data_IF_030277975778
#
_entry.id   IF_030277975778
#
_cell.length_a   1.000
_cell.length_b   1.000
_cell.length_c   1.000
_cell.angle_alpha   90.00
_cell.angle_beta   90.00
_cell.angle_gamma   90.00
#
_symmetry.space_group_name_H-M   'P 1'
#
loop_
_entity.id
_entity.type
_entity.pdbx_description
1 polymer ?
#
# COMPACT_ATOMS: atom_id res chain seq x y z
N UNK A 1 16.00 -15.22 -9.49
CA UNK A 1 15.65 -15.19 -8.32
C UNK A 1 15.67 -14.00 -7.69
N UNK A 2 14.46 -13.18 -7.73
CA UNK A 2 13.84 -12.23 -6.46
C UNK A 2 14.38 -12.42 -5.02
N UNK A 3 15.51 -11.48 -4.60
CA UNK A 3 16.02 -11.36 -3.28
C UNK A 3 14.96 -10.23 -2.24
N UNK A 4 15.08 -10.98 -0.96
CA UNK A 4 13.94 -10.01 -0.36
C UNK A 4 14.46 -9.18 0.05
N UNK A 5 15.85 -8.32 -0.14
CA UNK A 5 16.46 -7.58 0.17
C UNK A 5 16.02 -6.46 -1.16
N UNK A 6 15.34 -6.72 -2.09
CA UNK A 6 15.17 -6.02 -3.04
C UNK A 6 13.82 -5.38 -2.83
N UNK A 7 12.99 -5.78 -1.61
CA UNK A 7 11.64 -5.52 -1.27
C UNK A 7 11.28 -4.29 -0.78
N UNK A 8 10.34 -3.34 -0.28
CA UNK A 8 9.89 -2.87 0.17
C UNK A 8 10.14 -2.98 1.54
N UNK A 9 9.78 -4.08 1.96
CA UNK A 9 10.11 -4.01 3.42
C UNK A 9 11.26 -3.85 3.98
N UNK A 10 12.48 -4.51 3.48
CA UNK A 10 14.01 -4.48 3.28
C UNK A 10 14.38 -3.19 3.04
N UNK A 11 13.81 -1.92 2.52
CA UNK A 11 14.53 -0.93 1.97
C UNK A 11 13.21 0.24 2.85
N UNK A 12 12.67 -0.18 3.64
CA UNK A 12 11.24 0.71 4.06
C UNK A 12 12.16 2.15 5.09
N UNK A 13 13.28 1.83 5.65
CA UNK A 13 13.95 2.66 6.45
C UNK A 13 15.67 2.25 6.22
N UNK A 14 16.15 3.12 6.14
CA UNK A 14 17.95 3.38 5.03
C UNK A 14 18.66 4.50 5.46
N UNK A 15 19.78 3.63 6.25
CA UNK A 15 20.80 4.72 6.67
C UNK A 15 21.29 5.27 5.67
N UNK A 16 21.96 6.76 6.00
CA UNK A 16 22.79 7.63 4.93
C UNK A 16 23.99 7.16 6.22
N UNK A 17 24.85 6.57 5.54
CA UNK A 17 26.42 6.40 5.89
C UNK A 17 27.54 7.35 4.75
N UNK A 18 27.48 7.04 3.73
CA UNK A 18 28.73 7.53 2.79
C UNK A 18 27.68 8.40 1.24
N UNK A 19 26.95 9.44 1.55
CA UNK A 19 26.32 10.19 0.64
C UNK A 19 24.78 9.62 0.42
N UNK A 20 24.40 9.74 -1.07
CA UNK A 20 22.64 9.49 -1.12
C UNK A 20 22.99 8.04 -1.38
N UNK A 21 21.58 7.70 -0.61
CA UNK A 21 21.49 6.15 -0.23
C UNK A 21 20.88 5.87 -1.92
N UNK A 22 21.36 4.04 -2.08
CA UNK A 22 21.07 3.28 -3.35
C UNK A 22 19.94 2.75 -3.38
N UNK A 23 18.64 3.39 -3.05
CA UNK A 23 17.45 2.95 -2.84
C UNK A 23 16.30 3.65 -3.47
N UNK A 24 16.80 4.64 -4.43
CA UNK A 24 15.81 5.49 -4.61
C UNK A 24 16.35 6.35 -5.72
N UNK A 25 15.64 6.70 -6.80
CA UNK A 25 15.74 7.85 -7.90
C UNK A 25 15.06 9.41 -7.26
N UNK A 26 16.35 9.58 -5.93
CA UNK A 26 15.50 10.99 -5.32
C UNK A 26 16.67 11.66 -5.85
N UNK A 27 16.02 12.82 -6.68
CA UNK A 27 16.93 14.44 -6.43
C UNK A 27 17.38 15.06 -6.18
N UNK A 28 18.00 14.37 -5.22
CA UNK A 28 18.84 15.19 -3.92
C UNK A 28 18.65 15.34 -2.14
N UNK A 29 19.08 15.77 -1.63
CA UNK A 29 18.41 16.19 -0.20
C UNK A 29 17.46 17.26 -0.23
N UNK A 30 16.12 17.49 0.64
CA UNK A 30 15.71 18.13 0.44
C UNK A 30 16.68 19.62 0.75
N UNK A 31 15.94 20.89 0.20
CA UNK A 31 16.12 21.94 0.39
C UNK A 31 16.70 22.88 1.43
N UNK A 32 18.11 23.29 1.74
CA UNK A 32 18.90 23.58 2.71
C UNK A 32 19.14 22.38 3.30
N UNK A 33 19.57 21.34 2.88
CA UNK A 33 20.15 20.01 3.44
C UNK A 33 21.07 19.69 2.61
N UNK A 34 21.98 18.70 3.33
CA UNK A 34 23.33 17.94 2.33
C UNK A 34 22.71 16.29 2.84
N UNK A 35 23.38 15.76 2.21
CA UNK A 35 23.32 14.10 2.88
C UNK A 35 24.08 14.27 3.94
N UNK A 36 25.04 14.91 4.21
CA UNK A 36 25.58 14.89 5.83
C UNK A 36 24.94 15.06 6.78
N UNK A 37 23.39 16.07 6.54
CA UNK A 37 22.80 16.42 7.53
C UNK A 37 21.50 15.36 8.03
N UNK A 38 21.87 13.90 6.80
CA UNK A 38 20.78 13.20 6.96
C UNK A 38 21.29 11.91 7.92
N UNK A 39 20.44 11.41 8.40
CA UNK A 39 20.67 10.55 9.41
C UNK A 39 19.85 9.02 8.45
N UNK A 40 18.80 8.92 7.85
CA UNK A 40 18.08 7.77 7.48
C UNK A 40 16.93 8.45 6.30
N UNK A 41 17.04 7.61 5.61
CA UNK A 41 15.56 7.98 4.94
C UNK A 41 14.40 7.22 5.03
N UNK A 42 13.69 7.58 4.92
CA UNK A 42 12.31 6.68 5.59
C UNK A 42 11.60 6.78 4.01
N UNK A 43 11.16 5.08 3.53
CA UNK A 43 10.49 4.85 2.78
C UNK A 43 11.77 5.22 1.34
N UNK A 44 11.03 5.92 -0.07
CA UNK A 44 12.05 6.24 -0.96
C UNK A 44 12.10 4.78 -1.91
N UNK A 45 11.37 4.13 -1.51
CA UNK A 45 11.52 2.20 -2.48
C UNK A 45 10.28 2.52 -3.82
N UNK A 46 9.26 3.16 -3.48
CA UNK A 46 7.99 3.42 -4.37
C UNK A 46 7.50 4.81 -4.60
N UNK A 47 7.14 5.50 -3.23
CA UNK A 47 5.99 6.08 -3.17
C UNK A 47 6.61 7.37 -3.36
N UNK A 48 7.33 6.91 -1.78
CA UNK A 48 7.59 8.61 -1.19
C UNK A 48 8.40 8.51 -0.56
N UNK A 49 9.22 9.96 0.31
CA UNK A 49 10.74 9.70 0.87
C UNK A 49 10.12 10.38 2.09
N UNK A 50 10.49 10.12 3.68
CA UNK A 50 11.02 11.11 4.38
C UNK A 50 12.06 11.16 4.67
N UNK A 51 12.87 11.81 5.40
CA UNK A 51 14.31 12.16 6.16
C UNK A 51 14.31 12.28 6.90
N UNK A 52 15.22 11.89 7.98
CA UNK A 52 15.38 12.24 9.53
C UNK A 52 16.91 13.06 9.38
N UNK A 53 16.81 14.08 10.37
CA UNK A 53 18.09 14.72 10.82
C UNK A 53 19.11 13.88 11.21
N UNK A 54 20.58 14.64 11.63
CA UNK A 54 20.75 13.78 12.92
C UNK A 54 21.17 13.72 14.44
N UNK A 55 20.02 14.61 14.02
CA UNK A 55 19.17 14.55 15.89
C UNK A 55 18.28 13.90 15.92
N UNK A 56 17.50 12.99 15.16
CA UNK A 56 17.04 11.65 15.08
C UNK A 56 15.35 12.42 14.33
N UNK A 57 14.82 13.93 14.51
CA UNK A 57 13.48 14.50 13.63
C UNK A 57 13.28 14.08 12.44
N UNK A 58 11.82 13.96 11.91
CA UNK A 58 11.79 14.33 10.69
C UNK A 58 11.88 15.73 10.12
N UNK A 59 12.50 15.77 9.00
CA UNK A 59 12.66 16.96 8.43
C UNK A 59 11.35 17.42 7.68
N UNK A 60 10.65 18.57 8.48
CA UNK A 60 9.44 18.71 7.71
C UNK A 60 9.46 20.48 7.41
N UNK A 61 8.82 20.71 6.87
CA UNK A 61 8.57 22.30 5.50
C UNK A 61 8.09 22.07 4.63
N UNK A 62 7.87 23.15 3.39
CA UNK A 62 8.00 22.99 2.03
C UNK A 62 9.21 21.99 1.38
N UNK A 63 8.70 21.40 0.77
CA UNK A 63 9.81 20.74 -0.20
C UNK A 63 10.36 19.51 0.39
N UNK A 64 10.02 19.18 1.72
CA UNK A 64 10.51 18.09 2.95
C UNK A 64 10.14 16.89 2.01
N UNK A 65 9.18 16.41 1.93
CA UNK A 65 9.03 15.03 1.29
C UNK A 65 8.97 15.04 -0.34
N UNK A 66 9.80 14.02 -1.28
CA UNK A 66 10.14 13.41 -2.13
C UNK A 66 9.06 12.62 -2.72
N UNK A 67 8.10 12.57 -3.62
CA UNK A 67 7.07 12.08 -4.17
C UNK A 67 8.06 11.45 -5.61
N UNK A 68 7.97 10.04 -5.48
CA UNK A 68 8.43 9.37 -6.58
C UNK A 68 7.51 9.22 -7.63
N UNK A 69 8.28 8.87 -9.09
CA UNK A 69 7.31 8.81 -10.17
C UNK A 69 6.22 8.56 -10.22
N UNK A 70 5.07 8.68 -10.07
CA UNK A 70 3.79 7.43 -10.01
C UNK A 70 3.27 7.15 -11.33
N UNK A 71 3.67 6.04 -11.69
CA UNK A 71 3.43 5.27 -13.22
C UNK A 71 1.56 5.09 -13.22
N UNK A 72 0.89 5.32 -12.35
CA UNK A 72 -0.60 4.54 -12.66
C UNK A 72 -1.09 5.82 -12.67
N UNK A 73 -0.66 7.52 -12.14
CA UNK A 73 -1.27 8.63 -12.77
C UNK A 73 -0.64 9.07 -13.80
N UNK A 74 0.99 8.47 -13.87
CA UNK A 74 1.95 9.56 -15.45
C UNK A 74 2.36 10.19 -14.58
N UNK A 75 2.46 10.71 -13.36
CA UNK A 75 3.03 12.02 -12.61
C UNK A 75 4.54 11.89 -12.53
N UNK A 76 5.13 13.10 -12.63
CA UNK A 76 6.79 13.29 -12.69
C UNK A 76 7.13 12.88 -10.98
N UNK A 77 8.11 12.95 -10.52
CA UNK A 77 8.57 12.97 -9.32
C UNK A 77 8.58 14.54 -9.08
N UNK A 78 8.53 14.61 -7.87
CA UNK A 78 8.34 16.19 -7.61
C UNK A 78 8.53 16.16 -5.87
N UNK A 79 8.60 17.35 -5.12
CA UNK A 79 9.07 17.77 -4.08
C UNK A 79 8.06 18.42 -3.30
N UNK A 80 7.24 18.06 -2.36
CA UNK A 80 5.89 18.49 -1.86
C UNK A 80 5.93 18.51 0.12
N UNK A 81 5.35 19.75 0.21
CA UNK A 81 5.20 20.15 2.06
C UNK A 81 4.63 18.65 2.76
N UNK A 82 5.57 18.76 3.44
CA UNK A 82 5.14 17.55 4.59
C UNK A 82 5.14 18.31 5.91
N UNK A 83 4.11 18.49 6.51
CA UNK A 83 4.19 19.32 8.16
C UNK A 83 4.24 20.71 7.88
N UNK A 84 4.34 21.46 6.79
CA UNK A 84 4.87 22.75 6.14
C UNK A 84 3.61 23.71 7.38
N UNK A 85 4.54 24.82 8.18
CA UNK A 85 3.75 25.34 9.00
C UNK A 85 4.31 24.60 10.39
N UNK A 86 5.33 23.99 10.83
CA UNK A 86 4.95 23.05 11.97
C UNK A 86 7.15 23.23 12.29
N UNK A 87 7.26 23.72 11.17
CA UNK A 87 9.07 23.81 11.28
C UNK A 87 9.70 23.83 12.89
N UNK A 88 9.09 24.68 13.49
CA UNK A 88 9.49 24.66 14.97
C UNK A 88 9.16 23.93 16.20
N UNK A 89 8.20 22.84 15.51
CA UNK A 89 7.98 22.01 16.69
C UNK A 89 8.80 20.50 16.02
N UNK A 90 9.75 19.94 16.66
CA UNK A 90 10.80 19.03 16.39
C UNK A 90 9.93 17.47 16.51
N UNK A 91 9.60 17.23 15.00
CA UNK A 91 8.63 16.11 15.02
C UNK A 91 9.80 14.65 15.18
N UNK A 92 9.03 14.10 16.14
CA UNK A 92 9.79 12.81 16.52
C UNK A 92 9.47 11.73 15.65
N UNK A 93 10.77 10.87 15.23
CA UNK A 93 10.27 9.59 14.35
C UNK A 93 10.07 8.76 15.31
N UNK A 94 8.28 8.28 15.20
CA UNK A 94 7.71 7.26 16.23
C UNK A 94 7.04 6.12 15.54
N UNK A 95 8.13 5.93 13.69
CA UNK A 95 7.52 4.65 13.12
C UNK A 95 8.22 3.53 13.52
N UNK A 96 9.43 3.70 14.21
CA UNK A 96 9.97 2.63 14.38
C UNK A 96 9.70 1.07 14.63
N UNK A 97 8.54 1.26 15.37
CA UNK A 97 7.71 -0.26 15.44
C UNK A 97 7.07 -0.61 14.66
N UNK A 98 7.02 -0.49 13.06
CA UNK A 98 7.01 -0.78 12.24
C UNK A 98 7.47 -0.89 11.35
N UNK A 99 8.61 0.04 10.78
CA UNK A 99 9.41 -0.34 10.07
C UNK A 99 11.15 -0.25 10.41
N UNK A 100 11.05 -1.40 11.31
CA UNK A 100 12.35 -1.94 11.86
C UNK A 100 12.03 -2.91 12.18
N UNK A 101 13.51 -3.38 12.74
CA UNK A 101 13.49 -5.11 13.02
C UNK A 101 14.21 -5.44 14.51
N UNK A 102 13.24 -6.00 15.62
CA UNK A 102 13.70 -6.04 16.69
C UNK A 102 13.14 -4.73 17.66
N UNK A 103 12.57 -3.93 17.27
CA UNK A 103 11.99 -2.79 17.96
C UNK A 103 11.40 -2.79 19.40
N UNK A 104 12.12 -1.43 19.84
CA UNK A 104 11.82 -1.69 21.60
C UNK A 104 11.59 -0.01 21.86
N UNK A 105 10.11 0.05 22.60
CA UNK A 105 10.12 1.75 22.63
C UNK A 105 11.06 2.49 23.92
N UNK A 106 11.77 1.70 24.36
CA UNK A 106 12.97 2.65 25.32
C UNK A 106 14.04 2.95 24.65
N UNK A 107 14.04 4.74 25.09
CA UNK A 107 15.66 5.04 24.63
C UNK A 107 15.43 5.52 23.20
N UNK A 108 16.38 5.59 22.38
CA UNK A 108 17.05 6.99 21.23
C UNK A 108 17.53 5.85 20.35
N UNK A 109 17.69 5.48 19.20
CA UNK A 109 18.43 4.65 18.62
C UNK A 109 19.39 5.66 18.19
N UNK A 110 21.25 5.32 18.31
CA UNK A 110 22.55 5.72 18.31
C UNK A 110 22.26 6.86 19.11
N UNK A 111 21.54 7.26 20.00
CA UNK A 111 21.53 8.38 21.24
C UNK A 111 20.74 9.87 20.63
N UNK A 112 20.06 9.66 19.28
CA UNK A 112 19.44 10.71 18.76
C UNK A 112 18.25 10.88 19.68
N UNK A 113 17.88 12.09 20.03
CA UNK A 113 17.04 12.40 20.78
C UNK A 113 15.16 12.37 20.23
N UNK A 114 15.34 13.09 18.82
CA UNK A 114 14.17 12.73 17.59
C UNK A 114 13.50 11.14 17.64
N UNK A 115 14.37 10.21 17.64
CA UNK A 115 14.35 8.68 17.41
C UNK A 115 13.21 8.46 18.65
N UNK A 116 12.29 7.63 19.02
CA UNK A 116 11.48 7.13 19.96
C UNK A 116 11.44 5.86 19.77
N UNK A 117 12.59 5.05 20.74
CA UNK A 117 12.82 3.61 21.02
C UNK A 117 14.43 3.30 20.01
N UNK A 118 14.34 2.21 20.34
CA UNK A 118 15.51 1.72 19.81
C UNK A 118 15.17 0.45 19.07
N UNK A 119 15.90 -0.37 17.86
CA UNK A 119 16.19 -1.09 17.07
C UNK A 119 17.36 -1.96 16.60
N UNK A 120 17.30 -3.72 16.62
CA UNK A 120 18.83 -4.62 16.19
C UNK A 120 18.97 -4.23 14.67
N UNK A 121 18.46 -4.06 13.88
CA UNK A 121 18.36 -3.85 12.14
C UNK A 121 17.41 -2.55 11.34
N UNK A 122 17.82 -2.02 11.02
CA UNK A 122 17.44 -1.27 9.71
C UNK A 122 15.91 -1.84 9.03
N UNK A 123 14.67 -1.43 8.04
CA UNK A 123 14.02 -1.90 7.58
C UNK A 123 13.45 -3.02 8.62
N UNK A 124 12.56 -3.67 7.88
CA UNK A 124 11.83 -4.75 8.12
C UNK A 124 12.42 -5.88 7.55
N UNK A 125 13.60 -6.84 8.56
CA UNK A 125 14.24 -8.05 8.64
C UNK A 125 13.86 -9.07 8.50
N UNK A 126 14.27 -10.29 8.36
CA UNK A 126 13.87 -11.66 8.43
C UNK A 126 12.93 -11.43 9.93
N UNK A 127 13.69 -11.39 11.09
CA UNK A 127 13.52 -11.74 12.40
C UNK A 127 11.92 -10.81 12.70
N UNK A 128 11.78 -10.05 12.09
CA UNK A 128 10.49 -9.55 11.86
C UNK A 128 9.47 -10.18 11.95
N UNK A 129 9.70 -11.09 11.22
CA UNK A 129 8.35 -12.16 10.64
C UNK A 129 9.03 -13.52 11.29
N UNK A 130 10.04 -13.49 11.07
CA UNK A 130 10.78 -15.16 11.76
C UNK A 130 10.56 -15.69 13.03
N UNK A 131 10.98 -14.46 14.04
CA UNK A 131 11.74 -13.98 15.05
C UNK A 131 13.26 -14.34 15.34
N UNK A 132 14.13 -14.10 16.37
CA UNK A 132 15.04 -13.56 16.75
C UNK A 132 16.50 -15.21 16.41
N UNK A 133 16.77 -15.24 15.15
CA UNK A 133 17.60 -16.26 14.69
C UNK A 133 18.92 -16.65 15.61
N UNK A 134 19.40 -15.94 16.77
CA UNK A 134 20.57 -15.86 17.42
C UNK A 134 20.83 -17.21 17.54
N UNK A 135 19.98 -18.07 18.16
CA UNK A 135 20.18 -19.72 18.15
C UNK A 135 20.12 -20.22 16.89
N UNK A 136 19.52 -19.87 16.13
CA UNK A 136 19.57 -21.01 14.82
C UNK A 136 20.27 -21.12 14.49
N UNK A 137 21.45 -19.38 14.11
CA UNK A 137 22.53 -19.45 13.25
C UNK A 137 23.57 -20.78 14.25
N UNK A 138 23.71 -20.87 15.59
CA UNK A 138 24.54 -21.77 16.30
C UNK A 138 24.00 -22.82 15.67
N UNK A 139 22.63 -23.48 15.58
CA UNK A 139 22.44 -24.49 15.55
C UNK A 139 20.88 -24.51 14.41
N UNK A 140 21.07 -24.61 13.28
CA UNK A 140 19.78 -24.35 12.41
C UNK A 140 19.11 -26.09 12.13
N UNK A 141 19.78 -27.03 12.60
CA UNK A 141 19.45 -28.07 12.59
C UNK A 141 18.14 -28.75 13.82
N UNK A 142 18.89 -28.28 14.92
CA UNK A 142 17.96 -28.28 16.19
C UNK A 142 17.13 -27.08 16.37
N UNK A 143 17.51 -26.06 16.16
CA UNK A 143 16.59 -24.64 16.30
C UNK A 143 15.64 -23.93 15.09
N UNK A 144 15.17 -24.24 14.74
CA UNK A 144 13.91 -23.94 13.34
C UNK A 144 13.94 -22.80 13.75
N UNK A 145 13.87 -21.91 12.52
CA UNK A 145 12.95 -20.31 12.54
C UNK A 145 11.69 -20.30 12.63
N UNK A 146 10.93 -19.46 13.35
CA UNK A 146 9.28 -19.45 13.03
C UNK A 146 8.86 -18.85 12.14
N UNK A 147 7.97 -19.47 11.76
CA UNK A 147 7.14 -19.55 10.35
C UNK A 147 5.46 -19.40 10.33
N UNK A 148 5.33 -18.20 10.85
CA UNK A 148 3.99 -17.86 11.19
C UNK A 148 3.07 -17.27 9.73
N UNK A 149 1.79 -18.32 9.67
CA UNK A 149 1.26 -17.98 8.34
C UNK A 149 0.02 -16.98 8.26
N UNK A 150 -0.53 -16.74 9.73
CA UNK A 150 -1.97 -16.12 9.81
C UNK A 150 -1.33 -14.67 9.66
N UNK A 151 -2.58 -14.08 9.30
CA UNK A 151 -2.51 -12.84 9.01
C UNK A 151 -2.11 -11.60 9.89
N UNK A 152 -2.69 -12.26 11.11
CA UNK A 152 -1.88 -11.51 12.51
C UNK A 152 -0.66 -10.72 12.07
N UNK A 153 0.64 -11.77 12.17
CA UNK A 153 1.64 -11.25 12.01
C UNK A 153 1.82 -10.41 11.26
N UNK A 154 1.28 -10.18 9.76
CA UNK A 154 1.31 -8.85 9.19
C UNK A 154 0.52 -7.67 9.84
N UNK A 155 -0.40 -8.49 10.75
CA UNK A 155 -1.13 -6.73 11.21
C UNK A 155 -0.23 -6.17 12.19
N UNK A 156 0.65 -6.47 12.55
CA UNK A 156 1.49 -6.27 13.47
C UNK A 156 1.99 -4.84 13.10
N UNK A 157 2.00 -4.36 11.74
CA UNK A 157 2.26 -3.18 11.16
C UNK A 157 1.25 -3.05 10.29
N UNK A 158 0.54 -3.53 9.75
CA UNK A 158 -0.13 -3.49 8.26
C UNK A 158 -2.03 -2.93 8.75
N UNK A 159 -1.82 -2.38 10.06
CA UNK A 159 -3.25 -1.68 11.09
C UNK A 159 -3.06 -0.77 11.25
N UNK A 160 -4.03 0.46 11.49
CA UNK A 160 -4.12 1.39 11.81
C UNK A 160 -5.08 1.76 13.13
N UNK A 161 -5.94 0.93 12.82
CA UNK A 161 -7.02 1.12 14.54
C UNK A 161 -7.39 -0.23 14.87
N UNK A 162 -7.51 -0.24 16.16
CA UNK A 162 -7.99 -1.20 16.74
C UNK A 162 -10.04 -1.80 16.59
N UNK A 163 -10.47 -0.61 16.15
CA UNK A 163 -12.00 -0.77 15.48
C UNK A 163 -11.95 -1.38 14.39
N UNK A 164 -12.92 -1.94 14.52
CA UNK A 164 -13.72 -2.92 13.58
C UNK A 164 -14.31 -2.06 12.25
N UNK A 165 -13.72 -0.83 12.04
CA UNK A 165 -14.35 -0.01 10.86
C UNK A 165 -13.23 0.46 10.32
N UNK A 166 -13.32 0.70 9.16
CA UNK A 166 -11.95 1.23 7.89
C UNK A 166 -12.56 2.54 8.14
N UNK A 167 -10.88 3.29 8.53
CA UNK A 167 -11.40 4.80 8.53
C UNK A 167 -10.69 5.39 7.53
N UNK A 168 -11.58 6.58 7.02
CA UNK A 168 -11.21 7.55 5.71
C UNK A 168 -9.90 7.99 5.76
N UNK A 169 -8.50 8.38 4.99
CA UNK A 169 -8.33 9.37 5.28
C UNK A 169 -8.66 10.35 3.97
N UNK A 170 -9.26 11.49 4.49
CA UNK A 170 -10.41 12.29 3.23
C UNK A 170 -11.26 11.34 2.25
N UNK A 171 -11.06 11.64 0.85
CA UNK A 171 -11.52 10.63 0.12
C UNK A 171 -11.29 9.68 -0.13
N UNK A 172 -9.98 9.14 0.34
CA UNK A 172 -9.73 7.82 0.00
C UNK A 172 -9.58 7.19 1.50
N UNK A 173 -8.86 5.69 1.38
CA UNK A 173 -8.66 5.09 2.63
C UNK A 173 -7.24 5.05 3.03
N UNK A 174 -7.24 5.19 4.48
CA UNK A 174 -5.42 5.32 4.94
C UNK A 174 -4.83 4.27 4.51
N UNK A 175 -3.98 3.72 3.78
CA UNK A 175 -2.46 2.38 3.57
C UNK A 175 -2.40 1.76 4.20
N UNK A 176 -2.93 1.94 5.62
CA UNK A 176 -2.53 0.95 6.64
C UNK A 176 -3.88 0.41 7.15
N UNK A 177 -4.64 0.62 6.72
CA UNK A 177 -6.43 0.45 7.56
C UNK A 177 -6.44 -1.06 6.40
N UNK A 178 -5.95 -1.86 5.96
CA UNK A 178 -6.68 -2.82 4.76
C UNK A 178 -6.78 -3.72 5.64
N UNK A 179 -6.12 -4.65 6.16
CA UNK A 179 -6.75 -5.69 7.07
C UNK A 179 -8.29 -5.94 6.99
N UNK A 180 -9.02 -5.31 7.16
CA UNK A 180 -10.59 -5.44 7.76
C UNK A 180 -11.16 -5.66 6.07
N UNK A 181 -10.33 -4.99 4.95
CA UNK A 181 -11.05 -5.02 3.97
C UNK A 181 -11.16 -6.26 3.53
N UNK A 182 -10.25 -7.50 3.36
CA UNK A 182 -10.80 -8.58 3.30
C UNK A 182 -11.88 -9.13 3.80
N UNK A 183 -12.20 -8.98 4.97
CA UNK A 183 -12.59 -9.80 5.70
C UNK A 183 -13.87 -9.06 5.48
N UNK A 184 -14.26 -7.90 5.18
CA UNK A 184 -15.84 -7.25 4.77
C UNK A 184 -15.59 -7.70 3.43
N UNK A 185 -15.00 -7.95 2.80
CA UNK A 185 -14.73 -8.66 1.09
C UNK A 185 -14.93 -9.99 0.69
N UNK A 186 -15.23 -10.37 2.18
CA UNK A 186 -16.11 -12.35 2.31
C UNK A 186 -14.97 -12.95 1.66
N UNK A 187 -13.59 -12.63 1.98
CA UNK A 187 -11.99 -13.60 2.21
C UNK A 187 -11.82 -13.43 3.82
N UNK A 188 -13.25 -13.74 4.93
CA UNK A 188 -12.78 -13.52 6.10
C UNK A 188 -11.78 -15.00 6.60
N UNK A 189 -11.88 -16.01 5.65
CA UNK A 189 -11.56 -17.55 6.04
C UNK A 189 -9.93 -17.75 4.91
N UNK A 190 -9.16 -16.50 4.49
CA UNK A 190 -8.07 -16.25 3.89
C UNK A 190 -7.08 -15.41 4.44
N UNK A 191 -5.47 -16.37 4.60
CA UNK A 191 -4.54 -15.35 4.78
C UNK A 191 -3.85 -14.67 4.40
N UNK A 192 -3.30 -13.87 3.98
CA UNK A 192 -2.66 -12.84 3.17
C UNK A 192 -1.89 -13.80 2.55
N UNK A 193 -0.94 -14.85 2.83
CA UNK A 193 0.57 -15.78 1.96
C UNK A 193 -0.69 -16.69 1.35
N UNK A 194 -1.77 -16.67 1.76
CA UNK A 194 -2.72 -17.64 0.70
C UNK A 194 -2.40 -16.55 -0.64
N UNK A 195 -2.14 -15.39 -0.94
CA UNK A 195 -2.56 -14.94 -2.47
C UNK A 195 -1.24 -14.23 -2.33
N UNK A 196 0.08 -14.03 -1.07
CA UNK A 196 0.77 -13.52 -1.40
C UNK A 196 1.96 -13.87 -1.26
N UNK A 197 3.52 -14.09 -2.29
CA UNK A 197 4.45 -14.73 -1.40
C UNK A 197 5.49 -13.65 -0.92
N UNK A 198 5.40 -13.51 0.75
CA UNK A 198 5.34 -12.14 1.71
C UNK A 198 7.52 -12.01 1.22
N UNK A 199 8.07 -12.48 0.69
CA UNK A 199 9.37 -12.85 -0.27
C UNK A 199 9.88 -11.64 -1.27
N UNK A 200 8.75 -11.61 -1.74
CA UNK A 200 8.99 -10.78 -3.31
C UNK A 200 7.50 -9.29 -3.34
N UNK A 201 8.30 -8.45 -4.57
CA UNK A 201 7.76 -7.74 -4.59
C UNK A 201 7.33 -7.22 -6.31
N UNK A 202 6.91 -5.94 -6.72
CA UNK A 202 6.26 -5.97 -7.72
C UNK A 202 7.44 -4.36 -8.70
N UNK A 203 8.02 -3.78 -7.99
CA UNK A 203 8.81 -2.20 -7.94
C UNK A 203 10.03 -2.48 -9.08
N UNK A 204 10.85 -2.99 -8.38
CA UNK A 204 12.32 -3.14 -9.12
C UNK A 204 12.27 -4.66 -9.15
N UNK A 205 11.60 -5.49 -9.26
CA UNK A 205 11.58 -7.29 -9.52
C UNK A 205 10.52 -7.19 -10.79
N UNK A 206 11.23 -7.97 -11.72
CA UNK A 206 10.41 -9.00 -12.56
C UNK A 206 10.00 -10.04 -12.02
N UNK A 207 8.61 -9.88 -11.37
CA UNK A 207 7.65 -10.89 -11.10
C UNK A 207 6.35 -10.91 -10.25
N UNK A 208 5.76 -11.75 -10.03
CA UNK A 208 4.16 -11.56 -9.50
C UNK A 208 4.40 -12.17 -7.97
N UNK A 209 4.11 -11.34 -7.04
CA UNK A 209 4.30 -11.73 -5.76
C UNK A 209 2.92 -12.34 -5.29
N UNK A 210 1.53 -12.26 -6.39
CA UNK A 210 0.74 -13.18 -6.29
C UNK A 210 0.65 -14.52 -6.68
N UNK A 211 0.30 -15.57 -5.56
CA UNK A 211 0.83 -17.18 -5.67
C UNK A 211 -0.34 -17.56 -6.45
N UNK A 212 -1.64 -16.76 -6.57
CA UNK A 212 -3.16 -17.58 -7.01
C UNK A 212 -3.79 -16.45 -7.73
N UNK A 213 -4.29 -16.65 -8.69
CA UNK A 213 -5.23 -15.99 -9.63
C UNK A 213 -6.77 -16.03 -9.14
N UNK A 214 -7.67 -15.25 -9.43
CA UNK A 214 -8.67 -15.24 -8.54
C UNK A 214 -9.83 -16.10 -9.31
N UNK A 215 -9.11 -16.50 -10.84
CA UNK A 215 -10.53 -17.73 -11.38
C UNK A 215 -10.10 -18.86 -10.87
N UNK A 216 -8.77 -19.28 -10.07
CA UNK A 216 -8.71 -20.83 -9.25
C UNK A 216 -9.47 -20.46 -8.84
N UNK A 217 -10.20 -19.78 -7.70
CA UNK A 217 -11.32 -20.24 -6.59
C UNK A 217 -12.65 -20.07 -7.48
N UNK A 218 -12.81 -18.39 -8.41
CA UNK A 218 -13.79 -18.25 -8.67
C UNK A 218 -14.09 -18.72 -10.18
N UNK A 219 -14.29 -19.20 -10.91
CA UNK A 219 -14.33 -19.82 -12.17
C UNK A 219 -15.75 -20.05 -12.82
N UNK A 220 -16.56 -19.77 -11.85
CA UNK A 220 -17.78 -19.19 -12.22
C UNK A 220 -17.77 -17.63 -12.87
N UNK A 221 -17.08 -16.87 -11.91
CA UNK A 221 -17.56 -15.14 -12.27
C UNK A 221 -16.50 -14.77 -13.46
N UNK A 222 -15.33 -15.93 -13.88
CA UNK A 222 -14.61 -15.93 -14.51
C UNK A 222 -15.41 -16.28 -16.29
N UNK A 223 -16.07 -17.30 -15.80
CA UNK A 223 -16.69 -17.77 -16.92
C UNK A 223 -17.94 -17.15 -17.50
N UNK A 224 -18.66 -16.27 -16.69
CA UNK A 224 -19.58 -15.66 -16.82
C UNK A 224 -19.64 -14.17 -16.20
N UNK A 225 -19.21 -13.01 -17.42
CA UNK A 225 -18.99 -12.13 -17.82
C UNK A 225 -20.06 -11.19 -18.48
N UNK A 226 -20.29 -9.78 -18.44
CA UNK A 226 -21.35 -9.71 -19.47
C UNK A 226 -20.39 -9.15 -20.65
N UNK A 227 -19.38 -9.22 -20.50
CA UNK A 227 -18.95 -8.67 -22.11
C UNK A 227 -18.08 -9.79 -22.87
N UNK A 228 -18.16 -9.90 -23.91
CA UNK A 228 -17.64 -11.31 -24.68
C UNK A 228 -16.45 -11.32 -24.79
N UNK A 229 -15.43 -10.12 -24.37
CA UNK A 229 -13.74 -10.27 -24.45
C UNK A 229 -13.25 -8.97 -23.51
N UNK A 230 -12.48 -9.52 -22.48
CA UNK A 230 -11.95 -8.35 -21.37
C UNK A 230 -10.88 -8.13 -21.94
N UNK A 231 -10.77 -7.72 -23.02
CA UNK A 231 -9.38 -6.94 -23.60
C UNK A 231 -8.45 -5.89 -23.02
N UNK A 232 -9.53 -5.00 -22.39
CA UNK A 232 -8.92 -3.86 -21.41
C UNK A 232 -8.82 -3.45 -19.99
N UNK A 233 -9.27 -4.81 -19.13
CA UNK A 233 -9.43 -4.85 -17.63
C UNK A 233 -9.27 -6.21 -16.84
N UNK A 234 -8.56 -6.40 -16.20
CA UNK A 234 -8.16 -7.80 -15.51
C UNK A 234 -9.54 -7.67 -13.84
N UNK A 235 -9.03 -8.60 -13.18
CA UNK A 235 -10.34 -8.55 -12.00
C UNK A 235 -9.48 -7.60 -10.93
N UNK A 236 -8.36 -7.20 -10.69
CA UNK A 236 -7.80 -6.20 -9.61
C UNK A 236 -8.35 -4.60 -10.34
N UNK A 237 -8.76 -4.85 -11.27
CA UNK A 237 -9.25 -2.98 -11.89
C UNK A 237 -10.58 -2.95 -11.32
N UNK A 238 -11.62 -3.72 -11.19
CA UNK A 238 -12.76 -3.16 -10.66
C UNK A 238 -12.76 -4.08 -8.70
N UNK A 239 -12.39 -4.99 -8.69
CA UNK A 239 -12.18 -5.57 -7.67
C UNK A 239 -11.04 -5.31 -6.20
N UNK A 240 -9.90 -4.69 -6.65
CA UNK A 240 -8.91 -4.41 -6.28
C UNK A 240 -8.29 -2.41 -6.79
N UNK A 241 -9.09 -1.72 -6.75
CA UNK A 241 -9.30 -0.35 -7.18
C UNK A 241 -8.39 0.42 -6.45
N UNK A 242 -7.70 0.91 -7.25
CA UNK A 242 -6.42 1.89 -6.16
C UNK A 242 -7.35 2.88 -5.92
N UNK A 243 -7.58 2.60 -4.26
CA UNK A 243 -8.66 3.19 -2.85
C UNK A 243 -7.61 3.60 -1.74
N UNK A 244 -6.88 3.40 -2.05
CA UNK A 244 -5.40 3.78 -0.61
C UNK A 244 -4.29 4.84 -0.96
N UNK A 245 -4.35 5.63 -0.07
CA UNK A 245 -3.26 6.53 -0.49
C UNK A 245 -1.72 6.57 0.05
N UNK A 246 -0.74 6.70 -0.33
CA UNK A 246 0.44 6.59 -0.09
C UNK A 246 1.35 7.74 -0.05
N UNK A 247 1.24 8.11 -1.36
CA UNK A 247 1.67 9.39 -1.63
C UNK A 247 1.04 10.48 -2.83
N UNK A 248 -0.03 10.31 -3.56
CA UNK A 248 -0.73 10.75 -4.27
C UNK A 248 -2.11 10.56 -4.84
N UNK A 249 -3.33 10.95 -4.99
CA UNK A 249 -3.96 11.35 -5.19
C UNK A 249 -5.22 11.67 -6.15
N UNK A 250 -6.28 11.11 -6.33
CA UNK A 250 -6.69 11.59 -7.46
C UNK A 250 -8.53 11.76 -7.20
N UNK A 251 -9.59 12.87 -8.05
CA UNK A 251 -10.77 12.21 -6.82
C UNK A 251 -11.61 11.52 -6.58
N UNK A 252 -11.16 10.17 -7.68
CA UNK A 252 -11.66 8.62 -7.38
C UNK A 252 -10.89 7.90 -7.24
N UNK A 253 -9.66 8.15 -7.26
CA UNK A 253 -8.61 6.93 -6.98
C UNK A 253 -6.97 7.38 -6.38
N UNK A 254 -6.48 6.31 -5.31
CA UNK A 254 -5.10 7.16 -4.77
C UNK A 254 -4.24 5.84 -5.29
N UNK A 255 -3.19 5.89 -4.86
CA UNK A 255 -1.47 5.40 -5.71
C UNK A 255 -1.58 3.60 -4.95
N UNK A 256 -2.47 3.39 -3.99
CA UNK A 256 -2.45 1.92 -3.40
C UNK A 256 -3.95 1.27 -3.39
N UNK A 257 -3.19 0.17 -4.10
CA UNK A 257 -5.13 -0.75 -4.54
C UNK A 257 -5.22 -0.93 -3.28
N UNK A 258 -7.03 -1.14 -3.23
CA UNK A 258 -7.30 -1.67 -1.66
C UNK A 258 -7.65 -3.24 -2.27
N UNK A 259 -7.63 -3.78 -0.91
CA UNK A 259 -8.25 -5.08 -0.71
C UNK A 259 -10.05 -5.14 -0.05
N UNK A 260 -10.91 -4.13 -0.68
CA UNK A 260 -12.44 -4.55 -0.75
C UNK A 260 -12.79 -4.86 -2.29
N UNK A 261 -12.77 -6.28 -2.38
CA UNK A 261 -12.95 -7.35 -3.32
C UNK A 261 -14.50 -6.94 -3.78
N UNK A 262 -15.63 -7.13 -2.54
CA UNK A 262 -16.69 -6.87 -3.15
C UNK A 262 -17.57 -6.17 -3.45
N UNK A 263 -17.87 -5.67 -4.60
CA UNK A 263 -18.64 -4.51 -5.31
C UNK A 263 -20.22 -4.56 -4.60
N UNK A 264 -20.68 -3.66 -4.22
CA UNK A 264 -22.71 -3.55 -5.05
C UNK A 264 -23.04 -2.73 -5.48
N UNK A 265 -23.59 -3.17 -6.55
CA UNK A 265 -23.71 -3.03 -7.61
C UNK A 265 -24.62 -1.75 -7.61
N UNK A 266 -25.40 -1.52 -6.08
CA UNK A 266 -26.45 -0.39 -6.34
C UNK A 266 -26.00 0.87 -5.66
N UNK A 267 -24.86 0.81 -5.10
CA UNK A 267 -23.94 1.95 -4.13
C UNK A 267 -23.42 2.48 -4.93
N UNK A 268 -23.18 3.78 -5.29
CA UNK A 268 -22.29 5.41 -5.75
C UNK A 268 -21.37 5.17 -4.86
N UNK A 269 -21.36 5.94 -3.22
CA UNK A 269 -20.53 6.35 -2.42
C UNK A 269 -20.05 5.83 -1.99
N UNK A 270 -18.54 5.44 -1.88
CA UNK A 270 -17.51 4.70 -0.81
C UNK A 270 -17.38 5.04 0.14
N UNK A 271 -18.16 6.50 0.89
CA UNK A 271 -17.88 6.85 2.16
C UNK A 271 -18.95 6.93 2.76
N UNK A 272 -19.63 7.08 4.15
CA UNK A 272 -20.64 7.88 4.66
C UNK A 272 -20.59 9.38 4.83
N UNK A 273 -21.88 9.44 5.24
CA UNK A 273 -22.11 10.89 4.84
C UNK A 273 -21.50 12.31 5.44
N UNK A 274 -20.77 11.63 6.44
CA UNK A 274 -19.88 12.53 7.68
C UNK A 274 -18.51 12.05 7.12
N UNK A 275 -18.19 11.38 5.80
CA UNK A 275 -17.31 10.99 5.64
C UNK A 275 -16.17 10.24 6.51
N UNK A 276 -16.29 9.62 7.61
CA UNK A 276 -15.59 9.31 8.75
C UNK A 276 -15.18 7.51 8.12
N UNK A 277 -16.05 7.16 8.04
CA UNK A 277 -16.24 5.40 7.34
C UNK A 277 -15.86 5.04 5.80
N UNK A 278 -15.62 4.14 5.85
CA UNK A 278 -15.90 3.94 3.87
C UNK A 278 -16.99 2.63 4.19
N UNK A 279 -17.59 2.38 3.46
CA UNK A 279 -18.28 1.08 2.63
C UNK A 279 -18.03 -0.27 3.02
N UNK A 280 -18.12 -1.42 3.35
CA UNK A 280 -17.64 -2.44 3.91
C UNK A 280 -17.71 -3.49 2.41
N UNK A 281 -18.24 -2.47 0.99
CA UNK A 281 -17.66 -3.06 -0.19
C UNK A 281 -16.80 -1.83 -1.10
N UNK A 282 -16.95 -2.00 -2.34
CA UNK A 282 -16.76 -1.27 -3.38
C UNK A 282 -18.02 -0.69 -4.21
N UNK A 283 -17.99 0.60 -3.71
CA UNK A 283 -19.06 1.27 -4.91
C UNK A 283 -18.62 1.81 -6.11
N UNK A 284 -19.59 2.12 -6.53
CA UNK A 284 -19.47 2.14 -8.34
C UNK A 284 -18.51 3.38 -8.63
N UNK A 285 -18.47 4.36 -7.71
CA UNK A 285 -17.45 5.62 -7.55
C UNK A 285 -16.13 5.07 -7.98
N UNK A 286 -15.73 4.17 -6.88
CA UNK A 286 -14.21 3.51 -6.80
C UNK A 286 -14.20 2.53 -8.31
N UNK A 287 -15.06 1.29 -8.24
CA UNK A 287 -14.59 0.06 -8.85
C UNK A 287 -14.90 1.24 -10.16
N UNK A 288 -15.43 1.69 -10.80
CA UNK A 288 -16.04 2.27 -12.05
C UNK A 288 -15.39 3.97 -12.38
N UNK A 289 -15.46 4.64 -11.83
CA UNK A 289 -14.78 5.92 -12.19
C UNK A 289 -13.74 6.30 -12.27
N UNK A 290 -12.70 5.30 -11.49
CA UNK A 290 -11.46 5.69 -12.22
C UNK A 290 -10.85 5.19 -13.36
N UNK A 291 -12.09 4.83 -14.18
CA UNK A 291 -12.17 4.71 -15.65
C UNK A 291 -13.56 5.96 -16.68
N UNK A 292 -14.08 5.78 -16.14
CA UNK A 292 -15.50 5.89 -16.55
C UNK A 292 -16.05 7.38 -15.81
N UNK A 293 -14.81 8.56 -15.65
CA UNK A 293 -14.83 9.96 -15.05
C UNK A 293 -14.81 11.01 -15.91
N UNK A 294 -14.94 11.65 -15.96
CA UNK A 294 -14.48 13.15 -16.65
C UNK A 294 -13.04 13.43 -17.42
N UNK A 295 -12.07 13.10 -15.77
CA UNK A 295 -10.85 12.67 -15.50
C UNK A 295 -10.07 11.41 -16.26
N UNK A 296 -10.97 10.52 -16.13
CA UNK A 296 -10.73 9.10 -16.84
C UNK A 296 -10.69 8.60 -18.33
N UNK A 297 -9.39 7.55 -18.80
CA UNK A 297 -9.09 7.38 -19.80
C UNK A 297 -10.42 6.57 -20.57
N UNK A 298 -11.61 6.10 -19.82
CA UNK A 298 -12.76 5.54 -20.83
C UNK A 298 -13.77 6.49 -21.35
N UNK A 299 -14.98 6.28 -21.40
CA UNK A 299 -15.87 6.79 -21.64
C UNK A 299 -16.74 7.34 -20.39
N UNK A 300 -17.41 8.57 -20.09
CA UNK A 300 -17.53 9.20 -18.61
C UNK A 300 -19.10 8.08 -18.77
N UNK A 301 -19.91 7.51 -17.57
CA UNK A 301 -20.85 7.06 -17.93
C UNK A 301 -21.96 7.95 -16.86
N UNK A 302 -23.02 8.13 -16.91
CA UNK A 302 -24.16 8.14 -15.42
C UNK A 302 -24.61 7.27 -14.13
N UNK A 303 -24.57 7.34 -13.37
CA UNK A 303 -24.87 6.77 -12.36
C UNK A 303 -25.87 5.26 -12.67
N UNK A 304 -26.93 5.53 -13.21
CA UNK A 304 -28.09 4.69 -13.73
C UNK A 304 -27.31 3.44 -15.44
N UNK A 305 -26.15 4.43 -15.52
CA UNK A 305 -25.67 3.23 -16.91
C UNK A 305 -24.57 2.56 -15.62
N UNK A 306 -23.59 3.12 -15.29
CA UNK A 306 -23.06 2.26 -14.04
C UNK A 306 -23.30 1.08 -12.88
N UNK A 307 -24.72 1.69 -12.80
CA UNK A 307 -25.63 0.29 -11.88
C UNK A 307 -26.10 -0.70 -12.65
N UNK A 308 -26.94 -0.03 -14.31
CA UNK A 308 -27.52 -1.28 -14.91
C UNK A 308 -26.08 -2.12 -15.26
N UNK A 309 -24.68 -1.27 -15.67
CA UNK A 309 -23.21 -2.34 -16.18
C UNK A 309 -22.94 -3.01 -15.29
N UNK A 310 -23.39 -3.08 -13.61
CA UNK A 310 -23.07 -3.36 -12.43
C UNK A 310 -23.62 -4.91 -11.87
N UNK A 311 -24.66 -4.28 -12.32
CA UNK A 311 -25.84 -5.44 -11.91
C UNK A 311 -26.18 -6.42 -13.04
N UNK A 312 -25.86 -7.66 -11.86
CA UNK A 312 -25.65 -9.19 -12.59
C UNK A 312 -24.38 -9.28 -13.54
N UNK A 313 -23.11 -8.66 -13.14
CA UNK A 313 -22.18 -8.84 -14.19
C UNK A 313 -21.97 -9.95 -13.97
N UNK A 314 -21.86 -10.77 -13.33
CA UNK A 314 -21.43 -12.25 -13.18
C UNK A 314 -22.81 -13.08 -13.16
N UNK A 315 -23.52 -12.79 -13.47
CA UNK A 315 -25.65 -13.54 -14.07
C UNK A 315 -24.62 -14.79 -15.67
N UNK A 316 -25.18 -15.86 -15.39
CA UNK A 316 -24.71 -16.76 -16.40
C UNK A 316 -25.83 -16.37 -17.51
N UNK A 317 -27.07 -16.02 -17.32
CA UNK A 317 -28.23 -15.36 -18.24
C UNK A 317 -27.87 -14.18 -18.75
N UNK A 318 -26.89 -13.47 -18.30
CA UNK A 318 -26.40 -11.76 -18.82
C UNK A 318 -25.11 -12.08 -19.68
N UNK A 319 -24.40 -13.26 -19.54
CA UNK A 319 -22.72 -13.39 -20.19
C UNK A 319 -23.22 -13.26 -21.53
N UNK A 320 -22.19 -12.47 -22.19
CA UNK A 320 -22.09 -12.02 -23.23
C UNK A 320 -23.08 -10.83 -23.96
N UNK A 321 -23.82 -10.35 -23.37
CA UNK A 321 -25.39 -9.57 -23.89
C UNK A 321 -24.29 -8.45 -24.08
N UNK A 322 -23.22 -7.61 -23.69
CA UNK A 322 -22.66 -6.58 -23.73
C UNK A 322 -21.28 -6.42 -24.70
N UNK A 323 -22.04 -6.23 -25.91
CA UNK A 323 -20.91 -5.91 -27.18
C UNK A 323 -20.09 -4.46 -27.27
N UNK A 324 -19.06 -4.64 -27.37
CA UNK A 324 -18.14 -2.99 -27.44
C UNK A 324 -18.62 -2.82 -28.74
N UNK A 325 -18.94 -1.94 -28.43
CA UNK A 325 -19.50 -1.18 -29.78
C UNK A 325 -18.06 -0.21 -30.66
N UNK A 326 -16.90 -0.82 -30.73
CA UNK A 326 -15.79 -0.70 -31.80
C UNK A 326 -15.69 -1.81 -32.50
N UNK A 327 -16.03 -2.53 -33.79
CA UNK A 327 -15.58 -3.18 -34.79
C UNK A 327 -15.09 -1.74 -35.94
#
# INVERSE_FOLDING_TARGET
MASYAETGHANVLTAVTDGAPDIADIDGPPEGYTWEDISYVVGGFNWKAHFIDNEGYLITGDGTQYNLYNRLFDLGDEWVAYHAGEEGARAEYTCGSCHTTGYVPLGHQNNMPGIVGQWAEDGVGCEACHGPGGNHVNDPYLVAMEVETDSRLCLDCHVRSETSEIVSAGTLISHTVDYQAPQAAKHRVTDCVTCHDPHMNTVHQRGNPVKVECESCHLDKAQNTKFASFRHASCTDCHMPNLMTAAVATSHSGDVSSHLMSINPSQIEQFTADGVFTQPYLSLNTACRGCHSEDGFATPLSDEALMEMATGYHDPDLANTVRNSRQ
#
